data_IF_620586977941
#
_entry.id   IF_620586977941
#
_cell.length_a   1.000
_cell.length_b   1.000
_cell.length_c   1.000
_cell.angle_alpha   90.00
_cell.angle_beta   90.00
_cell.angle_gamma   90.00
#
_symmetry.space_group_name_H-M   'P 1'
#
loop_
_entity.id
_entity.type
_entity.pdbx_description
1 polymer ?
#
# COMPACT_ATOMS: atom_id res chain seq x y z
N UNK A 1 11.39 -18.19 -4.80
CA UNK A 1 10.32 -18.07 -4.06
C UNK A 1 9.57 -18.78 -5.36
N UNK A 2 8.48 -20.01 -5.50
CA UNK A 2 8.12 -20.02 -6.92
C UNK A 2 6.74 -18.90 -6.92
N UNK A 3 5.87 -19.31 -8.05
CA UNK A 3 4.70 -18.35 -8.31
C UNK A 3 3.53 -18.90 -7.47
N UNK A 4 3.59 -20.39 -7.14
CA UNK A 4 2.97 -20.93 -6.16
C UNK A 4 2.44 -20.57 -4.93
N UNK A 5 3.59 -20.44 -4.38
CA UNK A 5 4.29 -20.41 -2.69
C UNK A 5 3.60 -19.00 -2.71
N UNK A 6 3.42 -17.73 -3.74
CA UNK A 6 3.11 -16.42 -3.54
C UNK A 6 1.54 -16.57 -3.54
N UNK A 7 0.95 -17.54 -4.33
CA UNK A 7 -0.18 -17.98 -4.70
C UNK A 7 -1.12 -18.24 -3.59
N UNK A 8 -0.08 -19.14 -3.19
CA UNK A 8 -0.64 -19.80 -1.42
C UNK A 8 -0.77 -18.90 -0.78
N UNK A 9 0.68 -17.83 -0.16
CA UNK A 9 0.77 -16.91 0.83
C UNK A 9 -0.35 -15.88 0.92
N UNK A 10 -1.28 -15.38 -0.88
CA UNK A 10 -2.21 -14.57 -1.48
C UNK A 10 -3.69 -15.36 -0.75
N UNK A 11 -3.73 -16.30 -0.87
CA UNK A 11 -5.23 -17.50 -0.28
C UNK A 11 -5.07 -16.89 1.00
N UNK A 12 -4.84 -16.47 2.06
CA UNK A 12 -5.13 -16.15 3.30
C UNK A 12 -5.78 -14.77 3.82
N UNK A 13 -5.33 -14.05 1.81
CA UNK A 13 -5.55 -12.65 2.31
C UNK A 13 -7.21 -12.53 1.54
N UNK A 14 -8.10 -11.89 2.28
CA UNK A 14 -9.16 -11.47 1.60
C UNK A 14 -9.86 -9.38 1.87
N UNK A 15 -10.91 -9.32 0.95
CA UNK A 15 -11.47 -8.49 0.77
C UNK A 15 -11.75 -8.22 2.30
N UNK A 16 -11.96 -8.92 3.89
CA UNK A 16 -11.99 -8.64 5.39
C UNK A 16 -10.40 -8.31 6.26
N UNK A 17 -9.85 -9.12 5.15
CA UNK A 17 -8.43 -8.69 5.80
C UNK A 17 -8.14 -7.05 6.18
N UNK A 18 -7.43 -6.46 7.46
CA UNK A 18 -6.98 -5.42 7.50
C UNK A 18 -5.87 -5.49 6.87
N UNK A 19 -5.09 -4.43 6.95
CA UNK A 19 -4.02 -3.89 5.64
C UNK A 19 -2.83 -4.19 6.45
N UNK A 20 -2.66 -4.05 7.68
CA UNK A 20 -1.47 -4.58 8.65
C UNK A 20 -1.06 -6.00 8.14
N UNK A 21 -1.70 -7.16 8.41
CA UNK A 21 -1.74 -8.16 8.15
C UNK A 21 -1.28 -8.36 6.48
N UNK A 22 -1.97 -8.16 5.95
CA UNK A 22 -1.46 -8.18 4.47
C UNK A 22 -0.03 -7.58 3.93
N UNK A 23 -0.03 -6.73 4.45
CA UNK A 23 1.29 -5.80 4.30
C UNK A 23 2.50 -7.11 4.74
N UNK A 24 2.51 -7.83 5.73
CA UNK A 24 3.53 -8.86 5.80
C UNK A 24 3.50 -10.07 4.75
N UNK A 25 2.84 -10.42 3.96
CA UNK A 25 2.80 -11.32 2.69
C UNK A 25 3.28 -9.99 1.50
N UNK A 26 2.31 -9.49 1.51
CA UNK A 26 3.33 -8.47 0.43
C UNK A 26 4.97 -7.72 1.04
N UNK A 27 5.36 -8.06 1.58
CA UNK A 27 6.76 -8.18 1.81
C UNK A 27 7.72 -9.03 1.45
N UNK A 28 7.25 -10.38 1.54
CA UNK A 28 7.44 -11.42 0.56
C UNK A 28 7.43 -11.44 -0.69
N UNK A 29 6.20 -10.72 -1.31
CA UNK A 29 5.99 -10.87 -2.66
C UNK A 29 6.98 -9.75 -3.17
N UNK A 30 7.45 -8.27 -2.44
CA UNK A 30 8.69 -7.56 -2.85
C UNK A 30 9.99 -8.68 -2.94
N UNK A 31 10.14 -9.01 -2.23
CA UNK A 31 11.58 -9.60 -2.09
C UNK A 31 11.95 -10.49 -3.51
N UNK A 32 10.27 -11.18 -3.66
CA UNK A 32 10.35 -11.98 -4.98
C UNK A 32 10.79 -11.33 -5.82
N UNK A 33 10.20 -9.71 -5.97
CA UNK A 33 10.47 -9.05 -7.04
C UNK A 33 11.70 -8.44 -7.63
N UNK A 34 12.86 -8.50 -6.36
CA UNK A 34 13.96 -8.36 -6.83
C UNK A 34 14.11 -7.19 -6.09
N UNK A 35 13.46 -6.45 -5.29
CA UNK A 35 13.23 -5.11 -4.59
C UNK A 35 14.69 -5.23 -3.31
N UNK A 36 15.35 -4.13 -3.10
CA UNK A 36 16.19 -4.37 -2.54
C UNK A 36 15.55 -4.31 -0.73
N UNK A 37 16.39 -4.67 0.26
CA UNK A 37 16.03 -4.86 1.42
C UNK A 37 15.18 -3.43 1.87
N UNK A 38 15.97 -2.14 1.69
CA UNK A 38 16.20 -0.34 1.41
C UNK A 38 14.68 -0.36 1.09
N UNK A 39 14.23 -0.82 -0.51
CA UNK A 39 13.58 0.09 -0.60
C UNK A 39 12.38 -0.67 0.41
N UNK A 40 12.62 -2.40 0.31
CA UNK A 40 11.19 -2.61 0.83
C UNK A 40 11.00 -2.31 2.11
N UNK A 41 11.60 -1.69 3.18
CA UNK A 41 11.46 -1.11 4.23
C UNK A 41 10.37 0.12 3.95
N UNK A 42 11.33 0.37 2.84
CA UNK A 42 10.44 2.18 3.14
C UNK A 42 9.17 1.86 2.11
N UNK A 43 8.67 0.81 1.41
CA UNK A 43 7.83 0.81 0.95
C UNK A 43 6.03 0.07 1.77
N UNK A 44 7.06 -0.81 2.53
CA UNK A 44 6.13 -1.65 4.14
C UNK A 44 5.88 -0.21 5.25
N UNK A 45 7.12 0.85 4.92
CA UNK A 45 6.74 2.01 6.79
C UNK A 45 5.96 2.69 5.92
N UNK A 46 5.55 2.98 4.32
CA UNK A 46 4.63 3.70 3.86
C UNK A 46 2.87 3.18 4.01
N UNK A 47 2.72 1.92 4.02
CA UNK A 47 1.74 1.59 3.64
C UNK A 47 0.87 1.06 5.30
N UNK A 48 2.24 0.87 6.35
CA UNK A 48 1.43 0.87 7.38
C UNK A 48 1.26 2.27 8.10
N UNK A 49 1.97 3.26 7.46
CA UNK A 49 1.38 4.88 7.93
C UNK A 49 0.15 4.94 7.09
N UNK A 50 -0.72 4.47 6.16
CA UNK A 50 -1.80 4.49 5.62
C UNK A 50 -2.71 3.84 6.85
N UNK A 51 -2.09 2.47 6.96
CA UNK A 51 -3.03 1.97 7.75
C UNK A 51 -3.42 2.51 9.33
N UNK A 52 -2.28 2.98 9.84
CA UNK A 52 -2.29 4.20 10.87
C UNK A 52 -3.09 5.08 11.16
N UNK A 53 -3.56 5.60 9.63
CA UNK A 53 -4.39 7.13 9.62
C UNK A 53 -6.14 6.48 9.41
N UNK A 54 -5.94 5.28 8.80
CA UNK A 54 -7.63 4.77 9.12
C UNK A 54 -8.18 3.81 9.97
N UNK A 55 -9.57 3.73 10.40
CA UNK A 55 -9.80 3.07 11.69
C UNK A 55 -9.17 1.90 11.59
N UNK A 56 -8.98 1.88 13.13
CA UNK A 56 -8.68 0.26 13.53
C UNK A 56 -9.20 -0.64 12.72
N UNK A 57 -8.58 -1.94 12.13
CA UNK A 57 -8.94 -3.10 11.42
C UNK A 57 -10.11 -2.77 10.51
N UNK A 58 -9.54 -1.74 9.32
CA UNK A 58 -10.33 -1.76 7.72
C UNK A 58 -10.04 -2.19 7.00
N UNK A 59 -11.27 -3.13 6.55
CA UNK A 59 -11.08 -4.16 5.97
C UNK A 59 -10.28 -3.96 4.28
N UNK A 60 -9.29 -4.38 3.77
CA UNK A 60 -8.58 -3.90 2.46
C UNK A 60 -9.80 -3.58 1.73
N UNK A 61 -11.10 -4.34 1.51
CA UNK A 61 -12.16 -4.08 0.35
C UNK A 61 -12.88 -2.96 0.96
N UNK A 62 -12.72 -2.46 1.87
CA UNK A 62 -13.45 -1.03 2.33
C UNK A 62 -12.67 0.37 2.20
N UNK A 63 -11.16 0.09 1.84
CA UNK A 63 -10.52 1.28 1.34
C UNK A 63 -10.96 1.77 0.45
N UNK A 64 -11.59 3.08 0.42
CA UNK A 64 -11.99 3.99 -0.95
C UNK A 64 -10.50 4.85 -1.52
N UNK A 65 -10.74 5.41 -2.80
CA UNK A 65 -9.66 6.29 -3.50
C UNK A 65 -10.04 7.86 -2.17
N UNK A 66 -10.84 7.90 -2.10
CA UNK A 66 -11.58 8.90 -1.23
C UNK A 66 -10.51 8.99 0.06
N UNK A 67 -10.73 8.15 0.90
CA UNK A 67 -9.37 8.10 2.09
C UNK A 67 -7.94 7.90 1.75
N UNK A 68 -7.65 7.73 0.89
CA UNK A 68 -6.53 7.39 0.42
C UNK A 68 -6.14 9.04 -0.01
N UNK A 69 -6.51 9.84 -0.47
CA UNK A 69 -6.19 11.16 -0.97
C UNK A 69 -6.32 12.27 0.14
N UNK A 70 -7.31 11.37 1.55
CA UNK A 70 -7.40 12.04 2.38
C UNK A 70 -6.24 12.44 2.94
N UNK A 71 -6.02 10.50 3.03
CA UNK A 71 -4.75 10.23 4.09
C UNK A 71 -3.50 11.25 3.12
N UNK A 72 -3.21 11.54 1.69
CA UNK A 72 -1.87 12.15 1.44
C UNK A 72 -2.37 13.58 1.64
N UNK A 73 -3.39 14.16 1.49
CA UNK A 73 -3.52 15.58 1.99
C UNK A 73 -2.95 15.48 3.58
N UNK A 74 -3.73 14.94 4.36
CA UNK A 74 -3.20 14.77 5.76
C UNK A 74 -1.83 14.81 5.93
N UNK A 75 -1.27 14.17 5.16
CA UNK A 75 0.31 13.67 5.47
C UNK A 75 1.13 15.25 4.97
N UNK A 76 0.80 16.12 3.79
CA UNK A 76 0.99 17.48 3.32
C UNK A 76 1.16 18.30 4.28
N UNK A 77 -0.15 18.80 4.84
CA UNK A 77 -0.57 19.59 6.05
C UNK A 77 -0.94 19.82 7.47
N UNK A 78 -1.43 18.44 7.83
CA UNK A 78 -1.51 18.44 8.86
C UNK A 78 -0.33 17.81 9.81
N UNK A 79 0.31 17.24 9.30
CA UNK A 79 1.46 16.25 10.21
C UNK A 79 2.52 16.98 11.16
N UNK A 80 2.43 18.29 10.85
CA UNK A 80 3.17 19.45 11.52
C UNK A 80 4.70 19.18 10.57
N UNK A 81 5.26 18.36 10.10
CA UNK A 81 6.53 18.35 9.41
C UNK A 81 6.07 18.22 7.95
N UNK A 82 5.84 19.17 6.83
CA UNK A 82 5.43 18.77 5.32
C UNK A 82 5.99 17.67 5.19
N UNK A 83 5.82 16.44 4.00
CA UNK A 83 6.61 16.02 3.49
C UNK A 83 7.15 16.44 2.28
N UNK A 84 8.42 15.95 2.19
CA UNK A 84 8.85 16.18 0.81
C UNK A 84 8.48 15.80 -0.22
N UNK A 85 8.49 16.89 -1.72
CA UNK A 85 7.63 16.12 -2.99
C UNK A 85 8.25 14.32 -3.22
N UNK A 86 9.71 15.01 -3.50
CA UNK A 86 10.45 13.40 -3.57
C UNK A 86 9.51 12.46 -2.16
N UNK A 87 9.49 12.77 -1.30
CA UNK A 87 8.81 11.64 -0.01
C UNK A 87 7.70 11.21 -0.51
N UNK A 88 6.29 11.89 -0.74
CA UNK A 88 4.92 12.01 -1.69
C UNK A 88 5.12 10.78 -2.46
N UNK A 89 6.06 11.16 -3.65
CA UNK A 89 5.72 10.26 -4.83
C UNK A 89 6.58 9.09 -4.48
N UNK A 90 7.22 8.91 -3.83
CA UNK A 90 7.37 7.71 -3.17
C UNK A 90 6.74 6.69 -2.40
N UNK A 91 5.92 7.23 -1.79
CA UNK A 91 4.94 7.14 -0.51
C UNK A 91 3.82 6.93 -1.65
N UNK A 92 2.81 7.48 -2.84
CA UNK A 92 2.08 7.25 -3.78
C UNK A 92 2.61 6.22 -4.60
N UNK A 93 3.95 5.99 -4.86
CA UNK A 93 4.11 4.81 -5.52
C UNK A 93 3.91 3.15 -4.55
N UNK A 94 4.55 3.66 -3.63
CA UNK A 94 4.07 2.24 -2.51
C UNK A 94 2.42 1.94 -2.32
N UNK A 95 1.87 3.11 -2.18
CA UNK A 95 0.34 2.50 -1.88
C UNK A 95 -0.22 2.07 -3.22
N UNK A 96 0.20 2.75 -4.41
CA UNK A 96 -0.32 1.95 -5.44
C UNK A 96 0.12 0.77 -5.86
N UNK A 97 1.29 0.41 -5.14
CA UNK A 97 1.86 -0.73 -5.76
C UNK A 97 0.96 -2.31 -4.45
N UNK A 98 1.01 -1.57 -3.78
CA UNK A 98 0.42 -2.50 -2.72
C UNK A 98 -1.27 -2.63 -2.95
N UNK A 99 -2.01 -2.11 -3.66
CA UNK A 99 -3.40 -2.45 -3.82
C UNK A 99 -2.88 -3.14 -5.12
N UNK A 100 -2.21 -2.43 -6.08
CA UNK A 100 -2.16 -2.83 -7.62
C UNK A 100 -1.73 -4.46 -7.78
N UNK A 101 -1.42 -5.09 -6.64
CA UNK A 101 -1.17 -6.67 -5.99
C UNK A 101 -2.39 -7.07 -5.71
N UNK A 102 -2.56 -6.31 -4.71
CA UNK A 102 -4.12 -7.22 -4.27
C UNK A 102 -5.22 -7.42 -5.28
N UNK A 103 -5.50 -6.36 -5.93
CA UNK A 103 -5.80 -6.51 -7.71
C UNK A 103 -5.51 -7.72 -8.72
N UNK A 104 -4.51 -7.85 -9.05
CA UNK A 104 -4.04 -8.58 -9.69
C UNK A 104 -4.02 -9.84 -9.50
N UNK A 105 -4.32 -9.98 -7.75
CA UNK A 105 -3.76 -11.57 -7.14
C UNK A 105 -5.61 -11.89 -6.86
N UNK A 106 -6.53 -10.75 -7.07
CA UNK A 106 -7.59 -11.00 -6.97
C UNK A 106 -8.54 -10.93 -5.44
N UNK A 107 -8.09 -10.27 -4.57
CA UNK A 107 -8.07 -10.43 -3.46
C UNK A 107 -9.48 -9.04 -3.65
N UNK A 108 -9.13 -8.08 -3.57
CA UNK A 108 -10.34 -6.74 -4.40
C UNK A 108 -10.32 -6.73 -5.87
N UNK A 109 -11.55 -6.55 -5.87
CA UNK A 109 -12.37 -6.33 -7.11
C UNK A 109 -11.86 -4.70 -7.97
N UNK A 110 -12.05 -3.91 -7.06
CA UNK A 110 -11.53 -2.55 -7.57
C UNK A 110 -10.54 -2.04 -6.84
N UNK A 111 -9.79 -1.84 -7.40
CA UNK A 111 -8.24 -1.18 -6.99
C UNK A 111 -8.15 0.31 -6.40
N UNK A 112 -8.33 0.72 -4.95
CA UNK A 112 -8.88 1.81 -4.62
C UNK A 112 -7.37 3.22 -4.91
N UNK A 113 -6.47 2.83 -5.32
CA UNK A 113 -5.36 3.43 -5.39
C UNK A 113 -5.11 3.67 -7.07
N UNK A 114 -5.83 3.07 -7.62
CA UNK A 114 -5.38 3.29 -9.32
C UNK A 114 -5.98 4.77 -10.04
N UNK A 115 -6.86 5.22 -9.46
CA UNK A 115 -7.17 6.78 -10.11
C UNK A 115 -6.80 7.57 -8.70
N UNK A 116 -5.56 7.25 -7.84
CA UNK A 116 -4.49 8.58 -6.81
C UNK A 116 -3.75 9.00 -8.31
N UNK A 117 -3.66 10.76 -8.15
CA UNK A 117 -2.85 10.83 -9.11
C UNK A 117 -1.32 10.61 -8.48
N UNK A 118 -0.08 10.51 -9.20
CA UNK A 118 1.01 10.23 -9.09
C UNK A 118 1.56 11.65 -9.10
N UNK A 119 2.13 12.51 -8.23
CA UNK A 119 2.81 13.44 -8.07
C UNK A 119 4.28 13.54 -9.00
N UNK A 120 4.80 14.44 -9.96
CA UNK A 120 5.93 14.65 -10.34
C UNK A 120 6.70 15.18 -9.54
N UNK A 121 8.22 14.50 -9.75
CA UNK A 121 9.25 15.04 -8.60
C UNK A 121 9.94 16.32 -9.84
N UNK A 122 10.28 17.88 -9.74
CA UNK A 122 10.95 18.40 -10.55
C UNK A 122 12.01 19.11 -10.14
#
# INVERSE_FOLDING_TARGET
MSPEQSAESVSHISTNTPIAPAVNTWRYYLDDQGKSPHTIKAFVADVLMLASYLPPDRPLGDVSTHEINNFLDWMQKNRGVPCSPKTLSRRITSIKSFFRWLHQYGVILVDPAERVVQQSVI
#
